data_IF_474379483627
#
_entry.id   IF_474379483627
#
_cell.length_a   1.000
_cell.length_b   1.000
_cell.length_c   1.000
_cell.angle_alpha   90.00
_cell.angle_beta   90.00
_cell.angle_gamma   90.00
#
_symmetry.space_group_name_H-M   'P 1'
#
loop_
_entity.id
_entity.type
_entity.pdbx_description
1 polymer ?
#
# COMPACT_ATOMS: atom_id res chain seq x y z
N UNK A 1 9.48 -7.83 -37.83
CA UNK A 1 10.02 -6.75 -37.95
C UNK A 1 10.10 -6.02 -36.44
N UNK A 2 11.58 -5.96 -36.17
CA UNK A 2 11.17 -5.22 -34.41
C UNK A 2 11.07 -3.48 -34.30
N UNK A 3 10.66 -3.15 -33.65
CA UNK A 3 10.28 -1.77 -33.16
C UNK A 3 9.72 -1.52 -31.85
N UNK A 4 11.05 -1.41 -30.75
CA UNK A 4 10.53 -1.13 -29.51
C UNK A 4 9.70 -1.33 -28.24
N UNK A 5 9.98 -2.50 -27.84
CA UNK A 5 8.91 -2.33 -26.56
C UNK A 5 9.88 -2.22 -25.64
N UNK A 6 10.00 -0.59 -25.55
CA UNK A 6 10.73 -0.30 -24.30
C UNK A 6 9.69 0.87 -23.14
N UNK A 7 8.03 0.61 -23.25
CA UNK A 7 7.21 1.40 -22.53
C UNK A 7 7.19 1.45 -21.42
N UNK A 8 6.71 2.38 -20.67
CA UNK A 8 6.12 2.59 -19.54
C UNK A 8 5.53 1.61 -19.08
N UNK A 9 4.84 0.57 -17.94
CA UNK A 9 4.00 -0.07 -17.69
C UNK A 9 3.73 0.70 -16.55
N UNK A 10 2.13 1.07 -16.68
CA UNK A 10 1.40 1.66 -15.26
C UNK A 10 1.00 0.12 -14.63
N UNK A 11 0.49 0.38 -13.41
CA UNK A 11 0.24 -1.08 -12.72
C UNK A 11 -0.26 -0.62 -11.01
N UNK A 12 -1.30 -1.52 -10.56
CA UNK A 12 -1.35 -1.22 -9.04
C UNK A 12 -1.14 -1.61 -8.12
N UNK A 13 -0.60 -1.82 -7.05
CA UNK A 13 -0.28 -2.66 -5.73
C UNK A 13 -0.98 -1.74 -5.08
N UNK A 14 -1.33 -3.22 -3.48
CA UNK A 14 -2.09 -3.15 -2.24
C UNK A 14 -1.11 -3.04 -1.41
N UNK A 15 -1.49 -2.35 -0.49
CA UNK A 15 -0.10 -2.80 0.91
C UNK A 15 -1.79 -2.48 2.34
N UNK A 16 -1.60 -4.15 2.76
CA UNK A 16 -2.43 -3.92 3.68
C UNK A 16 -1.95 -4.09 4.83
N UNK A 17 -2.21 -3.18 6.17
CA UNK A 17 -1.90 -3.31 7.76
C UNK A 17 -3.00 -4.41 8.25
N UNK A 18 -2.37 -5.32 8.83
CA UNK A 18 -3.89 -6.72 9.58
C UNK A 18 -3.52 -6.23 10.84
N UNK A 19 -4.17 -6.69 12.05
CA UNK A 19 -3.74 -7.37 13.43
C UNK A 19 -3.07 -8.07 13.11
N UNK A 20 -1.96 -8.53 13.87
CA UNK A 20 -1.21 -9.64 14.74
C UNK A 20 -2.05 -10.00 15.67
N UNK A 21 -0.95 -11.56 16.15
CA UNK A 21 -1.65 -11.97 17.29
C UNK A 21 -1.66 -11.00 18.47
N UNK A 22 -0.35 -10.18 18.98
CA UNK A 22 -0.78 -9.33 19.96
C UNK A 22 -1.29 -8.12 19.02
N UNK A 23 -2.02 -7.08 20.32
CA UNK A 23 -2.03 -5.51 20.32
C UNK A 23 -0.42 -5.02 19.70
N UNK A 24 0.67 -5.42 19.85
CA UNK A 24 2.23 -5.12 19.57
C UNK A 24 2.33 -5.17 18.16
N UNK A 25 1.78 -6.55 17.68
CA UNK A 25 2.60 -6.82 16.51
C UNK A 25 1.02 -6.54 15.32
N UNK A 26 1.75 -6.48 14.24
CA UNK A 26 0.97 -6.49 12.83
C UNK A 26 1.52 -7.08 11.69
N UNK A 27 0.22 -7.33 11.07
CA UNK A 27 0.82 -7.84 9.83
C UNK A 27 0.37 -6.81 8.14
N UNK A 28 1.92 -6.92 7.50
CA UNK A 28 1.97 -6.32 6.42
C UNK A 28 1.80 -7.50 5.68
N UNK A 29 0.64 -7.20 4.40
CA UNK A 29 0.31 -8.19 3.23
C UNK A 29 0.72 -6.80 2.12
N UNK A 30 1.75 -7.32 1.17
CA UNK A 30 1.49 -7.00 0.02
C UNK A 30 1.50 -7.63 -1.04
N UNK A 31 1.18 -6.81 -2.33
CA UNK A 31 0.49 -7.36 -2.78
C UNK A 31 0.54 -6.93 -4.44
N UNK A 32 1.21 -6.97 -5.40
CA UNK A 32 1.37 -6.54 -7.32
C UNK A 32 1.17 -8.18 -7.89
N UNK A 33 0.59 -7.10 -8.90
CA UNK A 33 -0.15 -7.99 -10.17
C UNK A 33 1.54 -8.61 -10.77
N UNK A 34 2.53 -7.95 -10.80
CA UNK A 34 3.95 -8.02 -11.58
C UNK A 34 4.97 -7.85 -10.09
N UNK A 35 6.32 -8.64 -10.40
CA UNK A 35 7.53 -8.70 -9.43
C UNK A 35 7.72 -7.34 -9.11
N UNK A 36 7.61 -6.62 -10.15
CA UNK A 36 8.17 -4.92 -10.05
C UNK A 36 7.66 -3.74 -9.11
N UNK A 37 5.96 -4.44 -9.77
CA UNK A 37 4.92 -3.63 -8.87
C UNK A 37 4.61 -3.87 -7.18
N UNK A 38 5.10 -5.37 -7.08
CA UNK A 38 5.26 -5.64 -5.64
C UNK A 38 6.25 -5.07 -5.16
N UNK A 39 7.53 -4.76 -5.76
CA UNK A 39 8.92 -4.15 -5.50
C UNK A 39 8.56 -2.70 -5.19
N UNK A 40 7.79 -2.16 -5.94
CA UNK A 40 7.30 -0.84 -5.35
C UNK A 40 6.09 -0.37 -4.66
N UNK A 41 5.42 -1.90 -4.03
CA UNK A 41 4.78 -1.58 -2.71
C UNK A 41 5.97 -1.54 -1.67
N UNK A 42 6.38 -2.29 -1.81
CA UNK A 42 7.49 -2.53 -0.55
C UNK A 42 8.47 -1.12 -0.82
N UNK A 43 8.90 -0.54 -1.61
CA UNK A 43 9.69 0.33 -1.61
C UNK A 43 8.86 1.42 -0.60
N UNK A 44 7.05 1.80 -1.78
CA UNK A 44 6.45 2.90 -0.98
C UNK A 44 6.27 2.67 0.89
N UNK A 45 6.67 1.08 1.52
CA UNK A 45 6.47 0.77 2.55
C UNK A 45 7.57 1.21 3.42
N UNK A 46 8.43 1.61 2.73
CA UNK A 46 9.80 1.78 3.40
C UNK A 46 10.41 3.25 3.17
N UNK A 47 9.62 3.86 2.40
CA UNK A 47 10.49 5.34 2.33
C UNK A 47 9.52 6.31 3.67
N UNK A 48 10.83 7.04 3.60
CA UNK A 48 9.88 7.76 5.20
C UNK A 48 8.97 9.02 4.21
N UNK A 49 9.56 9.53 3.39
CA UNK A 49 8.55 10.35 2.56
C UNK A 49 7.00 9.97 2.33
N UNK A 50 6.94 9.04 1.64
CA UNK A 50 5.94 7.72 1.80
C UNK A 50 4.95 7.96 2.88
N UNK A 51 5.60 7.49 4.43
CA UNK A 51 5.14 7.21 5.17
C UNK A 51 4.72 8.65 5.86
N UNK A 52 5.15 9.37 5.95
CA UNK A 52 4.74 10.64 6.51
C UNK A 52 3.99 11.57 5.61
N UNK A 53 3.41 11.05 4.60
CA UNK A 53 2.47 11.45 3.52
C UNK A 53 1.18 10.94 3.69
N UNK A 54 1.44 9.25 4.27
CA UNK A 54 -0.11 8.64 4.24
C UNK A 54 0.07 8.95 6.17
N UNK A 55 0.56 9.31 7.00
CA UNK A 55 0.51 9.80 7.91
C UNK A 55 -0.41 10.60 7.65
N UNK A 56 -0.24 11.62 7.34
CA UNK A 56 -0.76 12.90 7.34
C UNK A 56 -2.44 12.96 6.98
N UNK A 57 -2.09 12.02 5.57
CA UNK A 57 -3.59 11.75 5.58
C UNK A 57 -4.70 11.04 6.02
N UNK A 58 -4.32 10.21 7.11
CA UNK A 58 -4.79 8.92 7.88
C UNK A 58 -5.24 10.22 9.24
N UNK A 59 -4.05 10.86 9.72
CA UNK A 59 -4.09 11.94 10.47
C UNK A 59 -5.52 12.69 10.39
N UNK A 60 -5.39 13.47 8.98
CA UNK A 60 -6.38 14.03 8.86
C UNK A 60 -8.08 13.50 8.21
N UNK A 61 -7.93 12.58 8.29
CA UNK A 61 -9.80 11.92 8.33
C UNK A 61 -10.59 11.75 9.22
N UNK A 62 -12.01 12.05 9.54
CA UNK A 62 -12.85 12.35 10.39
C UNK A 62 -12.90 10.61 10.80
N UNK A 63 -13.44 10.12 11.60
CA UNK A 63 -13.83 9.21 12.51
C UNK A 63 -14.55 8.30 12.16
N UNK A 64 -15.39 8.88 11.33
CA UNK A 64 -16.66 7.97 10.55
C UNK A 64 -16.70 8.94 9.13
N UNK A 65 -16.08 8.37 7.99
CA UNK A 65 -16.12 9.00 6.65
C UNK A 65 -16.10 8.32 5.51
N UNK A 66 -16.07 8.49 4.23
CA UNK A 66 -16.03 7.97 3.33
C UNK A 66 -15.14 6.31 2.86
N UNK A 67 -14.08 6.48 3.90
CA UNK A 67 -13.17 5.46 3.99
C UNK A 67 -13.34 4.28 5.31
N UNK A 68 -14.62 4.42 5.56
CA UNK A 68 -14.77 3.74 6.77
C UNK A 68 -14.52 4.11 7.78
N UNK A 69 -14.82 3.76 8.98
CA UNK A 69 -14.67 4.24 10.45
C UNK A 69 -12.91 3.84 10.48
N UNK A 70 -12.45 5.46 10.86
CA UNK A 70 -11.30 5.06 11.53
C UNK A 70 -10.62 4.62 12.36
N UNK A 71 -9.35 3.51 12.14
CA UNK A 71 -9.09 2.82 12.56
C UNK A 71 -7.38 2.35 12.54
N UNK A 72 -6.77 1.37 13.28
CA UNK A 72 -5.14 1.25 12.92
C UNK A 72 -5.21 0.34 12.41
N UNK A 73 -5.94 -0.36 11.36
CA UNK A 73 -6.03 -1.64 10.25
C UNK A 73 -6.31 -0.68 8.95
N UNK A 74 -5.62 -1.11 7.78
CA UNK A 74 -5.79 -0.04 6.34
C UNK A 74 -5.26 -0.73 5.11
N UNK A 75 -5.87 -0.60 4.30
CA UNK A 75 -5.26 -1.22 2.94
C UNK A 75 -5.06 0.03 2.30
N UNK A 76 -4.14 0.27 1.58
CA UNK A 76 -3.54 1.42 0.90
C UNK A 76 -3.53 0.73 -1.10
N UNK A 77 -4.13 1.79 -1.33
CA UNK A 77 -3.45 1.15 -3.22
C UNK A 77 -2.73 2.62 -3.67
N UNK A 78 -2.01 1.70 -4.25
CA UNK A 78 -0.67 2.45 -4.93
C UNK A 78 -0.85 2.71 -6.59
N UNK A 79 -0.62 3.63 -7.02
CA UNK A 79 -0.39 3.74 -9.08
C UNK A 79 1.09 3.00 -8.57
N UNK A 80 1.48 2.59 -9.65
CA UNK A 80 3.20 1.99 -9.63
C UNK A 80 3.41 2.53 -11.70
N UNK A 81 4.91 2.94 -12.08
CA UNK A 81 4.74 2.73 -13.23
C UNK A 81 6.39 2.07 -13.11
N UNK A 82 6.49 0.90 -13.92
CA UNK A 82 7.30 -0.20 -14.56
C UNK A 82 8.11 0.44 -15.79
N UNK A 83 9.64 0.20 -16.08
CA UNK A 83 9.78 0.07 -17.19
C UNK A 83 11.18 -1.15 -17.04
N UNK A 84 11.24 -2.15 -18.20
CA UNK A 84 12.29 -3.21 -17.97
C UNK A 84 12.56 -3.76 -16.79
N UNK A 85 11.49 -4.05 -16.18
CA UNK A 85 10.87 -4.91 -15.07
C UNK A 85 11.32 -4.26 -13.69
N UNK A 86 11.92 -2.44 -13.80
CA UNK A 86 12.39 -1.90 -12.84
C UNK A 86 11.37 -1.19 -12.35
N UNK A 87 11.24 -0.61 -11.15
CA UNK A 87 10.30 0.57 -10.63
C UNK A 87 11.07 1.75 -10.82
N UNK A 88 10.15 2.39 -11.88
CA UNK A 88 10.15 3.74 -11.96
C UNK A 88 9.65 5.05 -11.31
N UNK A 89 8.53 4.67 -10.57
CA UNK A 89 7.41 5.69 -9.18
C UNK A 89 6.58 4.80 -9.12
N UNK A 90 5.95 5.44 -8.19
CA UNK A 90 5.14 4.98 -7.03
C UNK A 90 4.21 6.34 -7.05
N UNK A 91 3.23 6.24 -6.49
CA UNK A 91 2.13 7.12 -5.88
C UNK A 91 0.88 6.72 -4.78
N UNK A 92 0.60 7.80 -4.10
CA UNK A 92 -0.37 7.34 -3.06
C UNK A 92 -2.00 7.17 -4.08
N UNK A 93 -3.00 6.62 -4.19
CA UNK A 93 -4.24 6.48 -4.69
C UNK A 93 -4.69 6.67 -3.81
N UNK A 94 -5.24 6.01 -2.90
CA UNK A 94 -6.31 5.94 -1.78
C UNK A 94 -5.77 4.83 -0.60
N UNK A 95 -6.60 4.82 0.47
CA UNK A 95 -6.68 4.23 1.37
C UNK A 95 -7.97 4.08 1.92
N UNK A 96 -8.57 2.53 2.57
CA UNK A 96 -9.37 2.33 3.17
C UNK A 96 -9.23 1.89 4.65
N UNK A 97 -10.14 2.26 5.33
CA UNK A 97 -10.21 1.20 7.05
C UNK A 97 -10.72 -0.33 6.76
N UNK A 98 -9.96 -0.83 7.43
CA UNK A 98 -10.41 -2.22 7.27
C UNK A 98 -10.79 -2.62 9.17
N UNK A 99 -12.20 -3.19 9.02
CA UNK A 99 -12.66 -3.51 9.92
C UNK A 99 -12.51 -5.23 10.56
N UNK A 100 -11.19 -5.04 11.39
CA UNK A 100 -10.76 -6.31 11.67
C UNK A 100 -10.04 -5.99 13.02
N UNK A 101 -10.05 -7.22 13.82
CA UNK A 101 -9.55 -7.24 15.56
C UNK A 101 -8.34 -7.86 15.89
N UNK A 102 -7.65 -7.76 16.56
CA UNK A 102 -6.82 -8.77 16.95
C UNK A 102 -7.07 -10.24 17.00
N UNK A 103 -6.43 -10.96 16.15
CA UNK A 103 -6.63 -12.31 16.52
C UNK A 103 -5.65 -12.98 17.85
N UNK A 104 -6.66 -13.24 18.36
CA UNK A 104 -6.51 -13.49 20.21
C UNK A 104 -5.45 -14.74 20.28
N UNK A 105 -4.42 -14.41 21.12
CA UNK A 105 -3.23 -15.28 21.28
C UNK A 105 -4.13 -15.80 22.56
N UNK A 106 -4.03 -16.92 22.76
CA UNK A 106 -4.74 -17.27 24.18
C UNK A 106 -3.18 -17.73 25.19
#
# INVERSE_FOLDING_TARGET
KGGGAGGVSTSYATICVWPGTSAEHRLILISGISSWCTMAASRYALDPKSQADLERRIAGDPAEGPRGRKGPYYQVLIRTEGKNDQVRSYEYVAHRYLEARPIRAE
#
